data_IF_328722748724
#
_entry.id   IF_328722748724
#
_cell.length_a   1.000
_cell.length_b   1.000
_cell.length_c   1.000
_cell.angle_alpha   90.00
_cell.angle_beta   90.00
_cell.angle_gamma   90.00
#
_symmetry.space_group_name_H-M   'P 1'
#
loop_
_entity.id
_entity.type
_entity.pdbx_description
1 polymer ?
#
# COMPACT_ATOMS: atom_id res chain seq x y z
N UNK A 1 -25.53 17.79 -35.96
CA UNK A 1 -25.64 19.10 -35.29
C UNK A 1 -26.29 19.49 -34.27
N UNK A 2 -25.40 20.23 -33.18
CA UNK A 2 -25.34 20.95 -32.39
C UNK A 2 -23.96 21.89 -32.21
N UNK A 3 -24.12 23.42 -32.73
CA UNK A 3 -22.86 24.06 -32.73
C UNK A 3 -22.38 24.51 -31.63
N UNK A 4 -21.11 24.29 -31.51
CA UNK A 4 -19.72 24.99 -30.22
C UNK A 4 -19.79 25.97 -30.85
N UNK A 5 -20.28 27.11 -29.98
CA UNK A 5 -20.10 28.08 -30.65
C UNK A 5 -18.43 28.58 -30.44
N UNK A 6 -16.96 28.75 -31.21
CA UNK A 6 -15.89 29.50 -30.83
C UNK A 6 -15.87 30.64 -30.44
N UNK A 7 -15.37 30.83 -29.24
CA UNK A 7 -15.28 32.11 -29.24
C UNK A 7 -13.84 32.78 -29.66
N UNK A 8 -14.16 33.28 -30.56
CA UNK A 8 -12.66 33.99 -31.09
C UNK A 8 -12.17 35.22 -30.01
N UNK A 9 -10.99 34.99 -29.26
CA UNK A 9 -10.40 36.35 -28.49
C UNK A 9 -9.62 36.62 -29.36
N UNK A 10 -9.59 37.99 -30.59
CA UNK A 10 -9.02 39.07 -31.05
C UNK A 10 -7.79 39.37 -30.34
N UNK A 11 -6.76 39.09 -30.09
CA UNK A 11 -6.14 40.12 -28.84
C UNK A 11 -5.00 40.97 -30.00
N UNK A 12 -5.23 41.96 -30.28
CA UNK A 12 -4.02 42.86 -30.49
C UNK A 12 -4.03 43.92 -29.37
N UNK A 13 -2.64 44.21 -29.12
CA UNK A 13 -2.04 45.16 -28.00
C UNK A 13 -2.21 46.02 -27.46
N UNK A 14 -1.98 47.38 -26.98
CA UNK A 14 -0.64 47.63 -26.63
C UNK A 14 -0.02 46.95 -25.14
N UNK A 15 0.99 46.73 -24.90
CA UNK A 15 1.20 46.66 -23.40
C UNK A 15 1.63 48.17 -23.02
N UNK A 16 1.13 48.57 -21.69
CA UNK A 16 1.38 49.37 -20.68
C UNK A 16 0.33 49.66 -19.38
N UNK A 17 -0.10 48.51 -18.63
CA UNK A 17 -0.50 48.04 -17.82
C UNK A 17 0.02 47.97 -16.73
N UNK A 18 0.18 48.20 -15.74
CA UNK A 18 0.46 47.77 -14.74
C UNK A 18 -0.55 47.34 -14.14
N UNK A 19 0.23 45.68 -13.80
CA UNK A 19 -0.82 44.67 -13.34
C UNK A 19 -1.69 45.47 -12.24
N UNK A 20 -2.87 45.20 -12.46
CA UNK A 20 -3.67 45.77 -10.73
C UNK A 20 -3.72 44.50 -9.60
N UNK A 21 -3.13 44.37 -8.54
CA UNK A 21 -3.31 43.37 -7.88
C UNK A 21 -4.98 43.32 -7.65
N UNK A 22 -5.21 42.09 -7.60
CA UNK A 22 -6.42 41.85 -7.31
C UNK A 22 -7.08 42.63 -6.40
N UNK A 23 -8.00 43.01 -6.75
CA UNK A 23 -9.31 43.49 -5.60
C UNK A 23 -9.78 42.62 -4.74
N UNK A 24 -10.23 43.53 -3.18
CA UNK A 24 -10.91 42.57 -2.01
C UNK A 24 -12.11 41.66 -2.84
N UNK A 25 -13.21 42.38 -4.03
CA UNK A 25 -13.76 41.60 -3.94
C UNK A 25 -13.76 41.15 -4.97
N UNK A 26 -12.58 41.14 -5.98
CA UNK A 26 -12.17 40.11 -7.13
C UNK A 26 -11.58 38.63 -6.14
N UNK A 27 -10.77 39.14 -5.70
CA UNK A 27 -10.47 37.79 -4.46
C UNK A 27 -11.51 37.16 -3.52
N UNK A 28 -12.26 37.43 -3.11
CA UNK A 28 -13.57 37.16 -2.56
C UNK A 28 -14.80 36.06 -3.57
N UNK A 29 -15.07 36.83 -4.57
CA UNK A 29 -15.69 36.20 -5.74
C UNK A 29 -14.79 35.26 -6.20
N UNK A 30 -13.21 34.72 -6.36
CA UNK A 30 -12.65 33.68 -7.08
C UNK A 30 -12.48 33.09 -6.26
N UNK A 31 -12.42 33.17 -4.69
CA UNK A 31 -12.23 31.89 -3.96
C UNK A 31 -13.49 31.45 -3.50
N UNK A 32 -14.42 31.54 -3.68
CA UNK A 32 -15.96 31.77 -4.21
C UNK A 32 -15.94 30.44 -4.65
N UNK A 33 -15.33 31.23 -6.46
CA UNK A 33 -15.99 30.05 -7.18
C UNK A 33 -14.89 28.71 -7.31
N UNK A 34 -13.45 29.17 -6.97
CA UNK A 34 -12.65 27.99 -6.31
C UNK A 34 -13.13 27.33 -5.21
N UNK A 35 -13.79 27.62 -4.79
CA UNK A 35 -15.13 26.62 -3.60
C UNK A 35 -15.46 25.75 -4.44
N UNK A 36 -16.79 26.03 -5.43
CA UNK A 36 -17.77 25.88 -6.32
C UNK A 36 -16.92 24.60 -7.02
N UNK A 37 -15.71 24.77 -8.05
CA UNK A 37 -15.08 24.40 -8.49
C UNK A 37 -14.78 23.16 -7.72
N UNK A 38 -14.27 23.32 -6.61
CA UNK A 38 -13.46 22.38 -5.70
C UNK A 38 -14.38 21.38 -5.28
N UNK A 39 -15.57 22.06 -5.32
CA UNK A 39 -16.61 21.46 -4.52
C UNK A 39 -17.57 20.14 -5.82
N UNK A 40 -17.49 20.77 -7.27
CA UNK A 40 -17.42 19.95 -8.39
C UNK A 40 -16.88 19.06 -8.47
N UNK A 41 -15.04 19.20 -8.71
CA UNK A 41 -14.26 18.22 -8.73
C UNK A 41 -14.55 17.38 -7.65
N UNK A 42 -14.30 17.54 -6.65
CA UNK A 42 -14.61 16.09 -5.59
C UNK A 42 -16.27 15.48 -5.37
N UNK A 43 -17.17 15.91 -5.84
CA UNK A 43 -18.28 15.47 -6.04
C UNK A 43 -18.36 14.61 -7.44
N UNK A 44 -17.27 15.02 -8.90
CA UNK A 44 -16.82 13.84 -9.83
C UNK A 44 -15.73 13.03 -9.47
N UNK A 45 -15.21 13.07 -8.59
CA UNK A 45 -14.29 12.10 -7.91
C UNK A 45 -14.75 10.77 -7.68
N UNK A 46 -15.69 11.40 -6.35
CA UNK A 46 -16.53 10.47 -5.65
C UNK A 46 -17.27 9.77 -6.37
N UNK A 47 -17.88 10.03 -7.59
CA UNK A 47 -19.04 9.39 -8.88
C UNK A 47 -18.11 8.24 -9.67
N UNK A 48 -16.63 8.94 -9.57
CA UNK A 48 -15.74 7.68 -10.79
C UNK A 48 -15.62 6.76 -9.49
N UNK A 49 -14.87 6.96 -8.11
CA UNK A 49 -15.04 5.72 -7.01
C UNK A 49 -16.10 5.11 -6.96
N UNK A 50 -17.27 5.29 -6.97
CA UNK A 50 -18.03 4.74 -6.72
C UNK A 50 -18.39 3.69 -7.53
N UNK A 51 -18.29 4.22 -8.72
CA UNK A 51 -18.10 3.04 -10.61
C UNK A 51 -17.32 2.19 -9.98
N UNK A 52 -15.84 2.48 -10.02
CA UNK A 52 -14.55 1.80 -9.97
C UNK A 52 -14.57 0.58 -8.48
N UNK A 53 -15.45 1.44 -7.57
CA UNK A 53 -15.66 0.15 -6.59
C UNK A 53 -16.51 -0.91 -6.70
N UNK A 54 -17.82 -0.57 -7.43
CA UNK A 54 -18.66 -1.33 -8.01
C UNK A 54 -18.13 -2.53 -8.35
N UNK A 55 -17.20 -2.07 -9.96
CA UNK A 55 -16.73 -2.79 -10.65
C UNK A 55 -15.91 -3.92 -10.28
N UNK A 56 -14.72 -3.40 -9.46
CA UNK A 56 -13.80 -3.99 -8.39
C UNK A 56 -14.35 -4.93 -7.46
N UNK A 57 -15.20 -4.26 -6.88
CA UNK A 57 -16.18 -5.19 -5.96
C UNK A 57 -16.81 -6.77 -6.62
N UNK A 58 -16.99 -6.65 -7.99
CA UNK A 58 -17.92 -7.49 -8.64
C UNK A 58 -16.66 -8.78 -8.63
N UNK A 59 -15.42 -8.38 -9.86
CA UNK A 59 -14.93 -8.64 -10.12
C UNK A 59 -13.46 -9.41 -9.08
N UNK A 60 -13.37 -9.49 -7.99
CA UNK A 60 -13.08 -9.86 -6.78
C UNK A 60 -13.60 -10.99 -6.31
N UNK A 61 -14.88 -10.85 -7.00
CA UNK A 61 -15.88 -12.28 -6.34
C UNK A 61 -15.41 -14.00 -6.65
N UNK A 62 -14.36 -13.89 -7.61
CA UNK A 62 -13.97 -15.05 -8.38
C UNK A 62 -12.35 -15.13 -8.88
N UNK A 63 -12.10 -15.70 -9.49
CA UNK A 63 -10.60 -15.02 -10.08
C UNK A 63 -10.77 -15.38 -11.31
N UNK A 64 -11.92 -15.55 -11.74
CA UNK A 64 -12.62 -15.93 -13.65
C UNK A 64 -12.75 -14.48 -14.06
N UNK A 65 -13.99 -13.78 -12.64
CA UNK A 65 -14.52 -12.41 -13.00
C UNK A 65 -13.14 -11.73 -12.84
N UNK A 66 -12.30 -11.91 -12.01
CA UNK A 66 -10.85 -10.92 -12.10
C UNK A 66 -10.18 -10.77 -13.53
N UNK A 67 -10.15 -11.97 -13.92
CA UNK A 67 -9.27 -12.06 -15.32
C UNK A 67 -10.17 -11.50 -16.56
N UNK A 68 -11.86 -11.37 -16.63
CA UNK A 68 -12.72 -11.01 -17.30
C UNK A 68 -12.21 -9.46 -17.35
N UNK A 69 -12.29 -8.92 -15.93
CA UNK A 69 -12.40 -7.35 -16.12
C UNK A 69 -11.13 -7.26 -16.13
N UNK A 70 -9.87 -7.43 -15.92
CA UNK A 70 -8.54 -7.62 -16.60
C UNK A 70 -8.59 -7.45 -18.28
N UNK A 71 -9.07 -7.69 -18.98
CA UNK A 71 -9.14 -8.17 -20.03
C UNK A 71 -9.80 -6.99 -20.64
N UNK A 72 -11.19 -6.69 -20.01
CA UNK A 72 -11.79 -5.74 -20.55
C UNK A 72 -10.65 -4.15 -20.30
N UNK A 73 -10.18 -4.19 -19.17
CA UNK A 73 -9.32 -2.94 -19.06
C UNK A 73 -8.23 -2.86 -20.06
N UNK A 74 -7.52 -4.08 -20.47
CA UNK A 74 -6.43 -3.72 -21.42
C UNK A 74 -7.24 -3.31 -22.79
N UNK A 75 -8.12 -4.12 -22.89
CA UNK A 75 -9.15 -3.94 -24.09
C UNK A 75 -8.81 -1.93 -24.64
N UNK A 76 -9.87 -1.92 -23.40
CA UNK A 76 -10.19 -0.36 -23.36
C UNK A 76 -8.85 0.76 -23.46
N UNK A 77 -7.91 0.57 -22.22
CA UNK A 77 -6.73 1.15 -22.04
C UNK A 77 -5.82 1.02 -23.46
N UNK A 78 -5.42 -0.47 -23.74
CA UNK A 78 -4.24 -0.87 -24.93
C UNK A 78 -4.87 -0.74 -26.02
N UNK A 79 -6.28 -0.70 -25.96
CA UNK A 79 -6.52 -0.38 -27.89
C UNK A 79 -7.87 0.48 -28.17
N UNK A 80 -8.41 0.61 -27.22
CA UNK A 80 -9.55 1.35 -27.49
C UNK A 80 -9.20 2.97 -27.32
N UNK A 81 -8.67 2.91 -26.31
CA UNK A 81 -9.06 4.86 -26.24
C UNK A 81 -6.93 5.11 -27.00
N UNK A 82 -6.74 3.81 -27.52
CA UNK A 82 -5.78 3.95 -28.81
C UNK A 82 -5.53 4.33 -29.72
N UNK A 83 -6.94 4.32 -30.20
CA UNK A 83 -7.88 3.53 -31.87
C UNK A 83 -6.75 2.81 -32.67
N UNK A 84 -6.95 1.40 -31.66
CA UNK A 84 -6.39 0.22 -32.03
C UNK A 84 -7.61 -0.63 -32.90
N UNK A 85 -7.33 -1.51 -33.85
CA UNK A 85 -8.29 -2.29 -34.44
C UNK A 85 -8.64 -3.15 -33.76
N UNK A 86 -9.58 -3.70 -33.09
CA UNK A 86 -10.04 -5.24 -32.43
C UNK A 86 -9.55 -6.34 -33.37
N UNK A 87 -9.16 -6.36 -34.26
CA UNK A 87 -8.58 -7.27 -34.49
C UNK A 87 -7.05 -7.70 -33.77
N UNK A 88 -6.25 -6.64 -33.67
CA UNK A 88 -5.08 -6.56 -32.88
C UNK A 88 -5.65 -7.34 -31.50
N UNK A 89 -6.78 -6.64 -30.52
CA UNK A 89 -6.86 -7.03 -29.47
C UNK A 89 -7.05 -8.81 -29.21
N UNK A 90 -8.12 -9.20 -30.28
CA UNK A 90 -7.99 -10.65 -30.54
C UNK A 90 -6.82 -11.50 -30.68
N UNK A 91 -5.87 -11.04 -31.61
CA UNK A 91 -4.65 -11.76 -31.84
C UNK A 91 -3.77 -11.22 -30.25
N UNK A 92 -3.70 -9.82 -29.45
CA UNK A 92 -3.06 -9.99 -28.37
C UNK A 92 -3.82 -10.79 -27.46
N UNK A 93 -5.38 -11.38 -27.37
CA UNK A 93 -6.06 -11.99 -26.33
C UNK A 93 -5.61 -13.26 -26.56
N UNK A 94 -5.58 -14.12 -27.62
CA UNK A 94 -5.32 -15.12 -28.02
C UNK A 94 -3.65 -15.53 -27.95
N UNK A 95 -2.45 -14.65 -27.91
CA UNK A 95 -1.06 -14.90 -27.55
C UNK A 95 -1.27 -14.75 -25.80
N UNK A 96 -1.99 -13.77 -25.23
CA UNK A 96 -1.70 -13.77 -23.84
C UNK A 96 -2.18 -15.11 -23.16
N UNK A 97 -3.27 -15.51 -23.64
CA UNK A 97 -3.93 -16.94 -23.33
C UNK A 97 -2.80 -17.75 -23.34
N UNK A 98 -2.05 -17.69 -24.40
CA UNK A 98 -0.78 -18.96 -24.39
C UNK A 98 0.11 -18.42 -23.67
N UNK A 99 0.58 -17.54 -23.32
CA UNK A 99 1.79 -17.23 -22.63
C UNK A 99 1.39 -16.94 -20.92
N UNK A 100 0.77 -16.38 -20.86
CA UNK A 100 0.39 -15.71 -19.41
C UNK A 100 -0.97 -15.58 -18.53
N UNK A 101 -1.96 -16.54 -19.40
CA UNK A 101 -3.04 -16.98 -18.53
C UNK A 101 -2.66 -18.05 -18.06
N UNK A 102 -2.52 -18.06 -16.93
CA UNK A 102 -2.26 -19.40 -15.43
C UNK A 102 -3.08 -18.91 -14.53
N UNK A 103 -3.67 -20.29 -14.06
CA UNK A 103 -4.41 -20.08 -12.54
C UNK A 103 -4.06 -18.82 -11.69
N UNK A 104 -2.54 -19.34 -11.43
CA UNK A 104 -1.74 -18.09 -10.92
C UNK A 104 -2.31 -16.87 -10.86
N UNK A 105 -1.95 -16.52 -11.99
CA UNK A 105 -1.92 -15.23 -12.80
C UNK A 105 -3.01 -14.48 -12.43
N UNK A 106 -4.51 -15.68 -12.24
CA UNK A 106 -5.78 -14.90 -12.25
C UNK A 106 -6.20 -14.86 -10.98
N UNK A 107 -5.14 -15.69 -10.05
CA UNK A 107 -5.31 -15.51 -8.44
C UNK A 107 -4.80 -14.58 -8.21
N UNK A 108 -3.65 -13.89 -8.29
CA UNK A 108 -2.98 -12.62 -8.42
C UNK A 108 -3.65 -11.77 -8.64
N UNK A 109 -4.38 -11.72 -10.01
CA UNK A 109 -5.25 -10.81 -9.97
C UNK A 109 -6.35 -10.32 -9.21
N UNK A 110 -7.19 -11.33 -8.63
CA UNK A 110 -7.96 -11.20 -7.91
C UNK A 110 -7.37 -11.01 -6.33
N UNK A 111 -6.25 -11.27 -5.75
CA UNK A 111 -6.17 -10.45 -4.49
C UNK A 111 -5.02 -8.81 -4.92
N UNK A 112 -4.84 -8.90 -5.87
CA UNK A 112 -4.34 -6.99 -6.44
C UNK A 112 -5.61 -6.52 -6.30
N UNK A 113 -7.33 -7.40 -6.74
CA UNK A 113 -8.28 -6.16 -6.67
C UNK A 113 -8.69 -6.04 -5.05
N UNK A 114 -8.56 -6.82 -4.50
CA UNK A 114 -8.44 -6.77 -3.01
C UNK A 114 -8.15 -5.90 -2.45
N UNK A 115 -6.95 -4.95 -2.73
CA UNK A 115 -6.11 -4.66 -2.30
C UNK A 115 -6.63 -3.00 -3.02
N UNK A 116 -6.46 -3.22 -4.20
CA UNK A 116 -6.76 -2.02 -4.88
C UNK A 116 -8.37 -1.28 -4.43
N UNK A 117 -9.27 -2.56 -3.93
CA UNK A 117 -10.53 -2.33 -3.34
C UNK A 117 -10.34 -1.39 -2.33
N UNK A 118 -9.56 -1.98 -0.78
CA UNK A 118 -9.42 -1.27 0.15
C UNK A 118 -8.02 -0.01 0.00
N UNK A 119 -7.39 0.12 -1.00
CA UNK A 119 -6.67 1.45 -1.36
C UNK A 119 -8.05 2.64 -1.70
N UNK A 120 -8.60 2.42 -2.53
CA UNK A 120 -9.72 3.19 -2.21
C UNK A 120 -10.45 3.49 -1.38
N UNK A 121 -10.95 2.90 -0.62
CA UNK A 121 -11.61 2.90 0.87
C UNK A 121 -11.01 3.82 1.44
N UNK A 122 -9.37 3.36 1.46
CA UNK A 122 -8.87 4.13 2.61
C UNK A 122 -8.66 6.09 2.32
N UNK A 123 -8.62 6.27 0.71
CA UNK A 123 -9.19 7.31 0.42
C UNK A 123 -10.04 8.04 0.61
N UNK A 124 -11.17 7.41 1.51
CA UNK A 124 -12.42 7.53 1.32
C UNK A 124 -12.83 8.11 3.02
N UNK A 125 -11.92 7.47 4.10
CA UNK A 125 -12.00 7.35 5.63
C UNK A 125 -10.77 8.56 5.78
N UNK A 126 -11.76 9.06 7.21
CA UNK A 126 -10.90 9.59 7.81
C UNK A 126 -9.82 9.18 8.84
N UNK A 127 -9.62 7.75 9.79
CA UNK A 127 -9.62 7.27 9.89
C UNK A 127 -9.25 6.00 9.40
N UNK A 128 -7.68 5.35 8.91
CA UNK A 128 -7.39 4.54 8.37
C UNK A 128 -7.40 3.24 9.40
N UNK A 129 -7.28 3.39 10.60
CA UNK A 129 -7.16 2.42 11.40
C UNK A 129 -8.53 0.95 11.52
N UNK A 130 -9.59 1.86 10.51
CA UNK A 130 -10.48 1.23 10.38
C UNK A 130 -10.69 0.47 9.63
N UNK A 131 -9.74 0.31 8.84
CA UNK A 131 -9.25 -0.84 7.86
C UNK A 131 -8.36 -1.91 8.26
N UNK A 132 -7.87 -1.75 9.52
CA UNK A 132 -6.59 -2.93 10.14
C UNK A 132 -7.00 -4.47 9.95
N UNK A 133 -8.62 -4.95 10.17
CA UNK A 133 -8.95 -5.92 9.90
C UNK A 133 -9.04 -6.38 8.85
N UNK A 134 -9.55 -5.65 7.67
CA UNK A 134 -9.47 -5.96 6.34
C UNK A 134 -8.14 -6.29 5.70
N UNK A 135 -7.28 -5.41 6.13
CA UNK A 135 -6.21 -5.38 5.42
C UNK A 135 -5.10 -6.43 5.89
N UNK A 136 -5.44 -6.71 7.40
CA UNK A 136 -4.95 -8.08 8.08
C UNK A 136 -5.40 -9.49 6.72
N UNK A 137 -6.38 -9.18 6.78
CA UNK A 137 -7.11 -10.32 6.23
C UNK A 137 -7.02 -10.52 4.74
N UNK A 138 -6.45 -9.55 3.74
CA UNK A 138 -6.01 -9.67 2.77
C UNK A 138 -4.38 -10.55 2.48
N UNK A 139 -3.87 -9.93 3.26
CA UNK A 139 -2.56 -10.15 3.38
C UNK A 139 -2.62 -11.94 3.87
N UNK A 140 -3.09 -12.15 4.80
CA UNK A 140 -3.20 -13.60 5.65
C UNK A 140 -3.88 -14.26 4.71
N UNK A 141 -5.16 -13.91 3.30
CA UNK A 141 -5.30 -14.55 1.91
C UNK A 141 -4.17 -14.65 0.95
N UNK A 142 -3.75 -13.89 1.18
CA UNK A 142 -2.26 -13.97 0.05
C UNK A 142 -1.27 -14.79 0.54
N UNK A 143 -1.13 -15.16 1.87
CA UNK A 143 -0.11 -16.21 2.62
C UNK A 143 -0.76 -17.58 2.83
N UNK A 144 -1.83 -17.64 2.77
CA UNK A 144 -2.67 -18.89 2.92
C UNK A 144 -2.26 -19.49 1.60
N UNK A 145 -2.70 -18.63 0.17
CA UNK A 145 -2.65 -19.01 -1.03
C UNK A 145 -1.07 -18.80 -1.80
N UNK A 146 -0.43 -18.78 -0.89
CA UNK A 146 1.17 -19.04 -1.43
C UNK A 146 1.60 -19.95 -2.88
N UNK A 147 1.61 -21.07 -2.19
CA UNK A 147 1.74 -21.98 -3.71
C UNK A 147 0.88 -21.81 -4.49
N UNK A 148 0.41 -21.52 -4.76
CA UNK A 148 -0.67 -21.62 -6.05
C UNK A 148 -0.82 -19.83 -6.43
N UNK A 149 0.48 -19.48 -5.86
CA UNK A 149 0.66 -17.39 -5.92
C UNK A 149 2.32 -17.86 -7.00
N UNK A 150 3.01 -18.69 -7.28
CA UNK A 150 4.11 -19.02 -7.12
C UNK A 150 4.51 -18.29 -8.72
N UNK A 151 5.20 -17.55 -8.70
CA UNK A 151 5.83 -16.47 -10.13
C UNK A 151 4.90 -15.06 -10.45
N UNK A 152 3.72 -15.12 -9.24
CA UNK A 152 3.45 -13.70 -9.17
C UNK A 152 3.46 -12.45 -8.32
N UNK A 153 4.91 -13.11 -7.89
CA UNK A 153 5.75 -12.30 -6.37
C UNK A 153 5.33 -10.50 -6.96
N UNK A 154 5.74 -10.30 -8.45
CA UNK A 154 5.98 -8.64 -9.01
C UNK A 154 4.77 -8.42 -8.93
N UNK A 155 3.74 -8.57 -9.40
CA UNK A 155 2.28 -8.21 -9.37
C UNK A 155 1.67 -8.07 -8.14
N UNK A 156 2.56 -8.29 -6.63
CA UNK A 156 1.41 -8.17 -5.54
C UNK A 156 2.03 -7.59 -4.55
N UNK A 157 3.79 -7.33 -5.24
CA UNK A 157 4.37 -6.13 -4.48
C UNK A 157 4.55 -5.03 -5.49
N UNK A 158 3.49 -5.09 -6.47
CA UNK A 158 3.30 -3.98 -7.29
C UNK A 158 2.21 -2.61 -6.77
N UNK A 159 2.06 -1.76 -7.12
CA UNK A 159 1.43 -0.57 -6.36
C UNK A 159 0.36 -0.74 -7.03
N UNK A 160 -1.50 -1.27 -7.00
CA UNK A 160 -2.08 -1.61 -7.48
C UNK A 160 -2.83 -0.45 -8.11
N UNK A 161 -2.35 0.54 -7.79
CA UNK A 161 -3.21 2.31 -8.29
C UNK A 161 -1.75 2.42 -9.96
N UNK A 162 -0.79 1.62 -10.26
CA UNK A 162 -0.06 1.74 -11.20
C UNK A 162 -0.65 0.31 -12.20
N UNK A 163 -1.93 -0.34 -11.61
CA UNK A 163 -2.72 -1.25 -12.54
C UNK A 163 -3.30 -1.00 -13.83
N UNK A 164 -3.40 -1.67 -14.51
CA UNK A 164 -4.20 -1.70 -15.72
C UNK A 164 -5.94 -1.19 -15.05
N UNK A 165 -6.14 -2.06 -13.91
CA UNK A 165 -7.55 -1.61 -13.41
C UNK A 165 -7.61 -0.45 -13.23
N UNK A 166 -6.77 0.35 -12.38
CA UNK A 166 -6.50 1.56 -12.04
C UNK A 166 -6.79 2.90 -12.96
N UNK A 167 -5.52 2.49 -14.33
CA UNK A 167 -5.54 3.34 -15.38
C UNK A 167 -7.09 3.42 -15.94
N UNK A 168 -7.74 1.94 -16.29
CA UNK A 168 -9.35 2.02 -17.49
C UNK A 168 -9.91 2.73 -16.61
N UNK A 169 -10.22 2.95 -15.19
CA UNK A 169 -10.90 3.40 -14.21
C UNK A 169 -10.71 4.55 -13.81
N UNK A 170 -9.48 5.31 -14.46
CA UNK A 170 -8.81 6.94 -14.02
C UNK A 170 -8.54 7.36 -12.31
N UNK A 171 -8.56 5.80 -11.83
CA UNK A 171 -8.19 6.20 -10.18
C UNK A 171 -7.02 5.73 -9.86
N UNK A 172 -5.84 5.90 -11.09
CA UNK A 172 -4.58 5.71 -10.67
C UNK A 172 -3.35 7.09 -10.03
N UNK A 173 -3.85 8.45 -9.85
CA UNK A 173 -3.29 9.43 -9.05
C UNK A 173 -3.61 9.92 -7.37
N UNK A 174 -4.25 8.29 -6.91
CA UNK A 174 -4.45 8.94 -5.45
C UNK A 174 -3.42 8.87 -4.90
N UNK A 175 -3.19 10.17 -3.84
CA UNK A 175 -1.80 9.99 -2.95
C UNK A 175 -2.73 9.49 -1.33
N UNK A 176 -2.14 8.64 -0.36
CA UNK A 176 -2.69 8.41 0.48
C UNK A 176 -1.32 7.99 1.13
N UNK A 177 -1.03 8.96 1.96
CA UNK A 177 0.53 9.13 2.65
C UNK A 177 0.61 8.41 3.28
N UNK A 178 0.20 7.92 4.58
CA UNK A 178 -0.32 6.69 5.66
C UNK A 178 -0.39 5.19 5.21
N UNK A 179 -0.95 4.82 3.69
CA UNK A 179 -1.47 3.54 3.39
C UNK A 179 -0.76 2.42 2.93
N UNK A 180 0.08 1.65 2.80
CA UNK A 180 0.53 0.69 2.26
C UNK A 180 0.64 0.65 0.81
N UNK A 181 1.46 0.75 -0.14
CA UNK A 181 1.62 0.26 -1.53
C UNK A 181 1.36 -0.82 -2.34
N UNK A 182 1.72 -1.98 -1.24
CA UNK A 182 1.04 -3.49 -1.79
C UNK A 182 0.37 -4.00 -0.78
N UNK A 183 0.03 -4.94 -1.04
CA UNK A 183 -0.36 -6.22 0.34
C UNK A 183 0.70 -7.04 0.73
N UNK A 184 1.36 -7.05 0.05
CA UNK A 184 3.13 -7.74 0.60
C UNK A 184 4.07 -6.21 1.68
N UNK A 185 3.54 -5.30 1.75
CA UNK A 185 4.14 -4.25 2.81
C UNK A 185 3.67 -4.30 3.76
N UNK A 186 4.40 -5.49 4.23
CA UNK A 186 3.78 -5.86 6.11
C UNK A 186 4.27 -4.56 6.97
N UNK A 187 5.32 -3.97 6.30
CA UNK A 187 5.97 -3.08 7.09
C UNK A 187 5.02 -1.77 7.55
N UNK A 188 4.35 -1.56 6.09
CA UNK A 188 3.91 -0.17 6.55
C UNK A 188 2.73 -0.82 6.79
N UNK A 189 2.11 -1.92 6.77
CA UNK A 189 0.40 -2.60 6.99
C UNK A 189 0.64 -2.14 8.44
N UNK A 190 1.68 -2.77 9.26
CA UNK A 190 1.80 -2.72 10.86
C UNK A 190 1.89 -0.99 11.11
N UNK A 191 3.41 -0.30 10.67
CA UNK A 191 3.38 0.81 11.12
C UNK A 191 2.72 1.97 11.03
N UNK A 192 1.85 1.97 10.10
CA UNK A 192 0.86 3.18 9.50
C UNK A 192 -0.40 2.94 9.73
N UNK A 193 -0.62 1.74 10.04
CA UNK A 193 -2.12 1.07 10.34
C UNK A 193 -2.74 0.88 11.66
N UNK A 194 -2.42 -0.61 11.98
CA UNK A 194 -2.50 -1.37 12.91
C UNK A 194 -1.97 -0.98 14.61
N UNK A 195 -0.52 -0.51 14.47
CA UNK A 195 -0.50 -0.66 15.66
C UNK A 195 -0.81 0.87 16.23
N UNK A 196 -0.87 2.09 15.74
CA UNK A 196 -0.83 3.41 15.72
C UNK A 196 -1.44 3.43 16.59
N UNK A 197 -3.41 2.96 17.36
CA UNK A 197 -3.88 3.14 18.03
C UNK A 197 -4.23 2.23 18.99
N UNK A 198 -2.88 1.65 19.03
CA UNK A 198 -2.55 0.44 20.24
C UNK A 198 -1.64 0.97 21.23
N UNK A 199 -0.72 2.01 21.19
CA UNK A 199 0.28 2.65 21.62
C UNK A 199 0.13 3.73 22.39
N UNK A 200 -0.99 2.75 23.60
CA UNK A 200 -1.55 3.56 24.76
C UNK A 200 -1.80 2.35 26.15
N UNK A 201 -1.17 3.29 26.97
CA UNK A 201 -0.99 1.94 28.43
C UNK A 201 -2.29 1.15 28.83
N UNK A 202 -3.44 1.24 28.10
CA UNK A 202 -5.29 0.70 28.13
C UNK A 202 -4.88 -0.24 27.17
N UNK A 203 -3.24 -0.60 26.10
CA UNK A 203 -3.87 -1.31 24.95
C UNK A 203 -2.33 -2.07 24.80
N UNK A 204 -1.47 -1.90 25.84
CA UNK A 204 -0.55 -2.96 26.20
C UNK A 204 -0.57 -4.82 25.38
N UNK A 205 -1.37 -5.36 26.22
CA UNK A 205 -1.65 -6.86 25.51
C UNK A 205 -1.92 -6.52 23.88
N UNK A 206 -2.72 -5.83 23.41
CA UNK A 206 -3.35 -5.96 22.05
C UNK A 206 -1.78 -5.67 20.95
N UNK A 207 -1.42 -4.06 21.49
CA UNK A 207 -0.07 -3.83 21.26
C UNK A 207 0.74 -4.94 20.77
N UNK A 208 1.39 -5.80 21.98
CA UNK A 208 2.17 -7.07 21.64
C UNK A 208 1.75 -7.88 21.08
N UNK A 209 0.32 -8.52 20.79
CA UNK A 209 0.01 -9.13 20.08
C UNK A 209 -0.22 -8.82 18.58
N UNK A 210 -0.40 -7.52 18.42
CA UNK A 210 -0.24 -7.43 17.19
C UNK A 210 1.20 -7.27 16.80
N UNK A 211 2.09 -6.47 17.22
CA UNK A 211 3.28 -7.16 17.32
C UNK A 211 3.46 -8.51 16.65
N UNK A 212 3.41 -9.30 17.48
CA UNK A 212 3.92 -10.72 17.30
C UNK A 212 3.22 -11.65 16.43
N UNK A 213 1.86 -10.49 15.80
CA UNK A 213 1.45 -10.91 14.30
C UNK A 213 2.25 -10.58 13.29
N UNK A 214 3.00 -9.03 13.05
CA UNK A 214 3.93 -8.67 12.65
C UNK A 214 4.85 -9.96 11.93
N UNK A 215 5.57 -10.21 12.98
CA UNK A 215 6.62 -10.75 12.82
C UNK A 215 6.20 -12.59 12.42
N UNK A 216 4.87 -12.72 13.00
CA UNK A 216 4.58 -14.44 12.50
C UNK A 216 4.50 -13.83 11.11
N UNK A 217 3.45 -12.80 10.16
CA UNK A 217 3.19 -12.95 8.82
C UNK A 217 4.23 -12.58 7.91
N UNK A 218 5.65 -11.50 8.80
CA UNK A 218 7.15 -11.54 7.87
C UNK A 218 7.46 -12.82 7.74
N UNK A 219 7.46 -13.27 8.63
CA UNK A 219 8.23 -15.08 8.68
C UNK A 219 7.27 -15.93 7.79
N UNK A 220 6.02 -16.00 8.03
CA UNK A 220 5.42 -16.81 7.01
C UNK A 220 5.38 -16.75 5.82
N UNK A 221 5.49 -15.03 5.32
CA UNK A 221 5.79 -14.46 3.75
C UNK A 221 7.30 -15.42 3.36
N UNK A 222 8.02 -15.00 3.79
CA UNK A 222 8.85 -15.51 3.75
C UNK A 222 9.66 -16.83 3.43
N UNK A 223 9.21 -17.96 4.77
CA UNK A 223 8.82 -19.18 4.69
C UNK A 223 8.33 -19.82 3.23
N UNK A 224 6.42 -19.37 2.88
CA UNK A 224 5.80 -19.89 1.72
C UNK A 224 6.50 -19.41 0.88
N UNK A 225 6.97 -18.10 0.27
CA UNK A 225 7.17 -17.56 -1.06
C UNK A 225 8.50 -17.45 -1.33
N UNK A 226 9.26 -17.09 -0.54
CA UNK A 226 10.85 -17.73 -1.09
C UNK A 226 10.92 -18.79 -2.10
N UNK A 227 10.21 -18.67 -2.89
CA UNK A 227 10.81 -20.37 -3.76
C UNK A 227 12.35 -20.00 -4.06
N UNK A 228 12.96 -20.67 -3.56
CA UNK A 228 14.44 -20.71 -3.62
C UNK A 228 14.57 -22.29 -4.41
N UNK A 229 14.92 -21.81 -5.48
CA UNK A 229 16.24 -22.68 -6.15
C UNK A 229 17.26 -23.76 -5.91
N UNK A 230 17.33 -23.89 -4.74
CA UNK A 230 18.09 -24.82 -3.41
C UNK A 230 17.95 -26.16 -4.38
N UNK A 231 19.04 -26.90 -4.35
CA UNK A 231 19.24 -28.44 -5.00
C UNK A 231 18.62 -29.08 -3.58
N UNK A 232 18.50 -28.90 -2.45
CA UNK A 232 17.90 -29.45 -1.45
C UNK A 232 17.16 -28.74 -1.18
N UNK A 233 15.45 -29.54 -1.08
CA UNK A 233 13.98 -29.01 -1.30
C UNK A 233 13.52 -28.18 -0.29
N UNK A 234 14.51 -28.48 1.11
CA UNK A 234 13.87 -28.42 2.41
C UNK A 234 14.64 -26.91 2.82
N UNK A 235 15.65 -26.59 2.46
CA UNK A 235 16.46 -25.70 2.72
C UNK A 235 15.80 -23.70 2.36
N UNK A 236 15.58 -22.96 2.83
CA UNK A 236 15.35 -21.61 2.62
C UNK A 236 16.26 -20.41 3.73
N UNK A 237 17.48 -20.33 2.62
CA UNK A 237 18.33 -19.47 2.92
C UNK A 237 17.71 -17.94 3.55
N UNK A 238 16.91 -17.60 2.72
CA UNK A 238 16.29 -16.38 3.08
C UNK A 238 15.56 -16.11 4.51
N UNK A 239 14.56 -17.65 4.72
CA UNK A 239 14.32 -17.36 6.05
C UNK A 239 15.07 -17.87 7.43
N UNK A 240 15.98 -18.57 6.64
CA UNK A 240 17.17 -18.82 7.71
C UNK A 240 18.00 -17.67 8.12
N UNK A 241 18.31 -16.47 7.33
CA UNK A 241 18.77 -14.82 7.81
C UNK A 241 17.91 -14.76 8.31
N UNK A 242 16.41 -14.25 7.47
CA UNK A 242 15.81 -13.29 8.70
C UNK A 242 15.81 -14.08 10.25
N UNK A 243 15.60 -15.23 10.33
CA UNK A 243 15.44 -15.90 11.92
C UNK A 243 16.57 -15.60 12.40
N UNK A 244 17.96 -15.21 12.10
CA UNK A 244 18.88 -14.43 12.84
C UNK A 244 19.12 -13.23 12.95
N UNK A 245 18.80 -12.67 11.85
CA UNK A 245 19.51 -11.27 11.72
C UNK A 245 17.84 -10.51 12.13
N UNK A 246 17.00 -10.60 11.42
CA UNK A 246 15.93 -9.38 11.26
C UNK A 246 14.54 -9.60 12.28
N UNK A 247 14.42 -11.20 12.85
CA UNK A 247 13.30 -11.60 13.78
C UNK A 247 14.05 -11.01 15.04
N UNK A 248 15.16 -10.98 15.53
CA UNK A 248 15.96 -10.29 16.76
C UNK A 248 15.23 -9.03 16.77
N UNK A 249 15.95 -8.40 15.57
CA UNK A 249 15.63 -6.65 15.91
C UNK A 249 13.87 -6.47 15.79
N UNK A 250 12.98 -7.16 15.04
CA UNK A 250 11.83 -6.52 15.70
C UNK A 250 11.16 -7.47 16.67
N UNK A 251 11.68 -8.36 17.27
CA UNK A 251 11.36 -8.48 18.76
C UNK A 251 12.14 -7.52 19.65
N UNK A 252 13.36 -6.29 19.43
CA UNK A 252 14.08 -5.42 20.02
C UNK A 252 12.52 -4.61 20.19
N UNK A 253 12.22 -4.48 18.49
CA UNK A 253 11.61 -2.91 18.09
C UNK A 253 10.05 -3.00 19.46
N UNK A 254 9.79 -4.24 18.80
CA UNK A 254 8.38 -4.45 19.43
C UNK A 254 8.29 -4.53 21.44
N UNK A 255 9.64 -4.47 21.85
CA UNK A 255 9.73 -4.19 23.42
C UNK A 255 10.06 -3.23 23.60
N UNK A 256 10.69 -2.55 22.75
CA UNK A 256 11.14 -0.49 22.76
C UNK A 256 9.30 -0.01 22.78
N UNK A 257 8.47 -0.25 21.66
CA UNK A 257 7.40 0.02 21.34
C UNK A 257 6.42 -0.02 22.66
N UNK A 258 6.72 -1.53 23.58
CA UNK A 258 5.93 -1.32 24.77
C UNK A 258 6.34 -0.75 25.63
N UNK A 259 7.44 -0.56 25.72
CA UNK A 259 8.44 0.26 26.79
C UNK A 259 7.70 2.01 26.49
N UNK A 260 7.67 2.13 25.64
CA UNK A 260 7.15 4.05 25.16
C UNK A 260 5.39 3.93 25.46
N UNK A 261 4.57 2.73 25.34
CA UNK A 261 3.42 2.98 25.62
C UNK A 261 3.42 2.60 26.74
N UNK A 262 4.13 2.21 27.80
CA UNK A 262 4.07 3.02 29.02
C UNK A 262 4.24 1.29 30.10
N UNK A 263 4.85 0.09 29.39
CA UNK A 263 5.15 -0.77 30.01
C UNK A 263 6.50 -0.78 30.37
N UNK A 264 7.05 0.35 30.75
CA UNK A 264 8.50 0.26 30.89
C UNK A 264 9.08 -0.72 32.07
N UNK A 265 8.58 -1.21 33.18
CA UNK A 265 8.95 -2.02 34.08
C UNK A 265 9.26 -3.57 33.37
N UNK A 266 8.06 -3.87 32.63
CA UNK A 266 8.18 -5.25 31.94
C UNK A 266 9.40 -5.08 31.15
N UNK A 267 8.87 -4.25 30.03
CA UNK A 267 9.80 -4.00 28.79
C UNK A 267 11.19 -4.01 29.23
N UNK A 268 11.83 -2.76 30.14
CA UNK A 268 12.97 -2.90 30.27
C UNK A 268 13.45 -4.44 31.05
N UNK A 269 12.68 -5.40 31.15
CA UNK A 269 13.30 -6.70 31.81
C UNK A 269 13.42 -7.59 31.06
N UNK A 270 12.33 -7.58 29.48
CA UNK A 270 12.66 -8.26 28.40
C UNK A 270 14.00 -7.91 27.76
N UNK A 271 13.61 -6.46 27.73
CA UNK A 271 15.09 -5.48 26.61
C UNK A 271 16.24 -6.29 27.29
N UNK A 272 16.75 -6.15 28.64
CA UNK A 272 18.12 -7.17 28.83
C UNK A 272 18.15 -8.37 28.79
N UNK A 273 17.02 -9.08 29.02
CA UNK A 273 16.87 -10.73 28.33
C UNK A 273 17.06 -10.65 27.09
N UNK A 274 16.83 -10.00 25.92
CA UNK A 274 16.87 -9.80 24.71
C UNK A 274 18.64 -9.52 24.33
N UNK A 275 19.49 -8.60 25.09
CA UNK A 275 20.65 -8.24 24.93
C UNK A 275 21.36 -9.68 25.73
N UNK A 276 21.54 -9.87 26.68
CA UNK A 276 21.80 -11.33 27.22
C UNK A 276 21.62 -12.41 26.17
N UNK A 277 20.68 -12.85 25.86
CA UNK A 277 20.47 -13.59 24.38
C UNK A 277 21.11 -13.63 23.03
N UNK A 278 21.35 -12.13 22.85
CA UNK A 278 21.89 -11.76 21.18
C UNK A 278 22.63 -10.86 21.44
N UNK A 279 23.80 -11.31 22.19
CA UNK A 279 24.96 -10.38 22.44
C UNK A 279 26.17 -10.08 21.63
N UNK A 280 26.02 -11.61 20.53
CA UNK A 280 27.04 -11.44 19.38
C UNK A 280 26.32 -11.10 17.87
N UNK A 281 24.71 -10.68 18.33
CA UNK A 281 24.40 -10.10 17.00
C UNK A 281 24.82 -8.37 16.43
N UNK A 282 24.71 -8.29 15.29
CA UNK A 282 25.40 -7.11 14.59
C UNK A 282 24.92 -5.60 15.20
N UNK A 283 23.69 -5.75 15.40
CA UNK A 283 22.69 -4.82 16.01
C UNK A 283 22.69 -4.42 17.66
N UNK A 284 23.20 -5.24 18.29
CA UNK A 284 23.29 -5.57 19.87
C UNK A 284 24.16 -4.07 20.58
N UNK A 285 25.57 -3.35 19.86
CA UNK A 285 25.76 -2.33 20.12
C UNK A 285 25.22 -0.93 20.25
N UNK A 286 23.59 -0.71 19.45
CA UNK A 286 22.88 0.03 18.92
C UNK A 286 21.55 -0.46 19.75
N UNK A 287 21.40 -1.79 19.79
CA UNK A 287 20.14 -2.08 20.56
C UNK A 287 20.99 -1.64 22.87
N UNK A 288 22.31 -1.48 22.74
CA UNK A 288 22.42 -1.46 24.41
C UNK A 288 22.69 0.37 24.21
N UNK A 289 22.55 1.22 23.35
CA UNK A 289 22.54 2.83 23.41
C UNK A 289 21.50 3.22 22.95
N UNK A 290 20.56 2.39 22.68
CA UNK A 290 18.71 2.98 22.64
C UNK A 290 18.41 2.52 23.70
N UNK A 291 18.71 1.04 24.60
CA UNK A 291 17.97 0.70 25.71
C UNK A 291 18.86 1.74 27.35
N UNK A 292 19.97 2.67 27.00
CA UNK A 292 20.65 3.18 27.99
C UNK A 292 19.81 4.51 28.25
N UNK A 293 19.56 5.14 26.61
CA UNK A 293 18.59 6.22 26.37
C UNK A 293 17.31 6.55 26.96
N UNK A 294 16.78 5.21 26.69
CA UNK A 294 15.63 4.96 27.37
C UNK A 294 15.22 4.57 29.09
N UNK A 295 16.53 4.57 29.39
CA UNK A 295 16.38 4.34 31.12
C UNK A 295 16.71 5.82 31.54
N UNK A 296 17.91 6.05 31.18
CA UNK A 296 17.89 7.81 31.57
C UNK A 296 16.80 8.52 31.76
N UNK A 297 15.91 8.05 30.56
CA UNK A 297 14.45 8.81 30.42
C UNK A 297 14.84 10.19 28.85
N UNK A 298 15.92 9.55 28.28
CA UNK A 298 15.96 10.05 27.06
C UNK A 298 15.51 9.61 25.99
N UNK A 299 14.59 10.71 24.56
CA UNK A 299 13.72 10.11 23.44
C UNK A 299 14.90 9.07 22.64
N UNK A 300 15.22 8.51 22.35
CA UNK A 300 15.97 7.80 21.31
C UNK A 300 15.68 8.18 20.07
N UNK A 301 16.84 8.80 19.26
CA UNK A 301 16.95 9.42 18.41
C UNK A 301 16.90 8.17 17.28
N UNK A 302 15.16 8.52 16.37
CA UNK A 302 15.09 7.45 15.30
C UNK A 302 15.87 7.32 14.49
N UNK A 303 15.45 6.21 13.68
CA UNK A 303 16.72 5.55 12.75
C UNK A 303 16.66 6.55 11.55
N UNK A 304 18.08 7.31 11.31
CA UNK A 304 18.52 8.32 10.29
C UNK A 304 18.88 6.41 9.32
N UNK A 305 17.90 6.14 8.44
CA UNK A 305 18.61 5.68 7.41
C UNK A 305 19.78 5.84 6.75
N UNK A 306 20.68 4.94 6.99
CA UNK A 306 22.37 4.99 6.44
C UNK A 306 21.47 4.88 5.29
N UNK A 307 21.37 5.44 3.59
CA UNK A 307 21.82 4.88 2.60
C UNK A 307 23.46 4.61 2.02
N UNK A 308 23.44 3.55 2.04
CA UNK A 308 24.32 2.57 1.52
C UNK A 308 23.91 1.56 -0.47
#
# INVERSE_FOLDING_TARGET
MKCIALLFCSLLLPANGQEKPLSELDRELLLEKLKEVQGTSDSTVKGRYGVALSAFRKARESSAAAHELYLNCIEKVRFEDQLRKASEFRDWKKRHKERGDSPAFRLALRHQLNWLVLTLEAAQVDDISVLSTRGVGVLESIIRDAEDLKGQDQLLRSDPLSSIFADAYSVGTIEIDTWPKSPLDIADLYENVILPPLRTPKTLDSLRKAWLKRVEHEGNLLEKWTSEASGDRDRKPAFEKWLIEERPKLTWAMEVDLFEAGDQRGGALRMLEHLKKHLTHKSAPKWIAQFTTLVEGGTPEGETQESE
#
